data_IF_074047587242
#
_entry.id   IF_074047587242
#
_cell.length_a   1.000
_cell.length_b   1.000
_cell.length_c   1.000
_cell.angle_alpha   90.00
_cell.angle_beta   90.00
_cell.angle_gamma   90.00
#
_symmetry.space_group_name_H-M   'P 1'
#
loop_
_entity.id
_entity.type
_entity.pdbx_description
1 polymer ?
#
# COMPACT_ATOMS: atom_id res chain seq x y z
N UNK A 1 17.00 -18.16 1.41
CA UNK A 1 15.37 -18.27 1.90
C UNK A 1 15.22 -19.26 2.95
N UNK A 2 15.46 -18.51 4.35
CA UNK A 2 14.66 -19.30 5.65
C UNK A 2 12.94 -18.98 5.17
N UNK A 3 12.32 -19.53 5.13
CA UNK A 3 10.97 -19.55 5.23
C UNK A 3 10.37 -19.94 6.60
N UNK A 4 10.18 -19.04 7.27
CA UNK A 4 9.10 -19.22 8.45
C UNK A 4 7.84 -19.41 7.75
N UNK A 5 7.45 -20.59 9.07
CA UNK A 5 6.40 -21.34 8.32
C UNK A 5 4.96 -20.75 8.64
N UNK A 6 5.03 -19.64 8.94
CA UNK A 6 3.64 -18.57 9.21
C UNK A 6 3.42 -18.06 8.11
N UNK A 7 2.50 -18.47 7.26
CA UNK A 7 2.32 -17.89 5.70
C UNK A 7 1.88 -16.40 5.59
N UNK A 8 2.21 -15.76 6.61
CA UNK A 8 1.59 -14.03 6.50
C UNK A 8 3.10 -13.12 6.38
N UNK A 9 4.67 -13.76 7.21
CA UNK A 9 5.71 -13.03 7.07
C UNK A 9 6.76 -13.85 5.95
N UNK A 10 7.46 -13.10 5.50
CA UNK A 10 8.64 -13.78 4.88
C UNK A 10 9.57 -13.24 5.19
N UNK A 11 11.02 -13.25 5.78
CA UNK A 11 11.81 -12.47 6.00
C UNK A 11 13.32 -13.04 4.56
N UNK A 12 13.46 -11.84 4.22
CA UNK A 12 14.46 -12.16 3.24
C UNK A 12 15.58 -11.35 3.34
N UNK A 13 17.45 -12.21 3.61
CA UNK A 13 18.46 -11.67 3.72
C UNK A 13 18.43 -10.94 2.50
N UNK A 14 18.80 -9.94 1.86
CA UNK A 14 18.63 -9.58 0.42
C UNK A 14 20.70 -9.27 0.78
N UNK A 15 21.55 -9.98 -0.57
CA UNK A 15 22.39 -9.24 -0.44
C UNK A 15 23.02 -9.21 -1.96
N UNK A 16 22.39 -7.77 -1.98
CA UNK A 16 22.66 -7.20 -3.59
C UNK A 16 23.93 -6.31 -3.37
N UNK A 17 24.67 -6.84 -5.01
CA UNK A 17 26.15 -5.75 -5.38
C UNK A 17 25.57 -4.34 -5.06
N UNK A 18 24.81 -3.72 -5.38
CA UNK A 18 24.28 -2.28 -5.00
C UNK A 18 24.53 -1.47 -3.93
N UNK A 19 23.88 -2.75 -3.27
CA UNK A 19 23.52 -2.30 -1.94
C UNK A 19 24.50 -1.75 -0.82
N UNK A 20 24.72 -1.00 -0.07
CA UNK A 20 25.95 -0.29 0.98
C UNK A 20 26.37 -1.10 1.91
N UNK A 21 24.98 -1.94 2.62
CA UNK A 21 25.02 -2.76 3.78
C UNK A 21 23.98 -3.94 3.36
N UNK A 22 24.14 -4.81 4.27
CA UNK A 22 22.44 -5.23 4.34
C UNK A 22 21.27 -4.96 4.44
N UNK A 23 20.05 -5.44 4.28
CA UNK A 23 18.72 -4.96 4.78
C UNK A 23 18.55 -6.31 5.47
N UNK A 24 17.72 -6.10 6.22
CA UNK A 24 17.02 -7.12 6.65
C UNK A 24 15.05 -6.95 6.35
N UNK A 25 14.83 -6.98 5.08
CA UNK A 25 13.85 -6.66 4.48
C UNK A 25 12.41 -7.76 4.89
N UNK A 26 11.39 -7.37 5.18
CA UNK A 26 10.06 -8.12 5.58
C UNK A 26 8.92 -7.74 4.32
N UNK A 27 8.73 -9.03 4.05
CA UNK A 27 7.00 -9.11 2.81
C UNK A 27 6.62 -9.41 3.95
N UNK A 28 5.38 -8.61 3.52
CA UNK A 28 4.03 -8.87 4.01
C UNK A 28 3.49 -9.59 3.19
N UNK A 29 3.06 -11.09 3.16
CA UNK A 29 2.13 -12.02 2.17
C UNK A 29 0.82 -12.21 2.81
N UNK A 30 -0.42 -11.45 3.41
CA UNK A 30 -1.18 -11.54 3.61
C UNK A 30 -2.85 -11.43 3.14
N UNK A 31 -3.47 -11.50 3.73
CA UNK A 31 -4.97 -11.21 2.90
C UNK A 31 -5.17 -9.97 3.48
N UNK A 32 -5.81 -8.86 2.86
CA UNK A 32 -6.47 -7.53 3.45
C UNK A 32 -7.82 -7.77 4.21
N UNK A 33 -8.76 -6.86 4.84
CA UNK A 33 -9.31 -7.04 5.23
C UNK A 33 -10.27 -6.16 4.28
N UNK A 34 -10.98 -6.49 3.47
CA UNK A 34 -11.82 -6.21 2.07
C UNK A 34 -13.09 -5.18 2.59
N UNK A 35 -12.94 -4.33 2.13
CA UNK A 35 -14.40 -3.00 1.82
C UNK A 35 -14.51 -2.81 3.28
N UNK A 36 -13.15 -2.33 4.46
CA UNK A 36 -13.16 -2.40 5.77
C UNK A 36 -12.01 -1.48 5.96
N UNK A 37 -11.69 -0.40 6.00
CA UNK A 37 -10.26 0.15 5.84
C UNK A 37 -9.68 0.43 7.50
N UNK A 38 -10.77 0.27 8.45
CA UNK A 38 -10.37 0.40 9.63
C UNK A 38 -10.01 -1.16 10.02
N UNK A 39 -10.47 -2.21 10.08
CA UNK A 39 -9.70 -3.33 10.13
C UNK A 39 -8.86 -3.80 9.33
N UNK A 40 -8.84 -3.02 8.11
CA UNK A 40 -7.44 -3.81 7.42
C UNK A 40 -6.67 -2.63 7.61
N UNK A 41 -6.63 -1.52 8.34
CA UNK A 41 -5.16 -0.81 9.05
C UNK A 41 -5.18 -1.49 10.20
N UNK A 42 -5.80 -1.92 11.08
CA UNK A 42 -5.76 -2.20 12.11
C UNK A 42 -4.95 -3.81 12.44
N UNK A 43 -5.61 -4.46 11.11
CA UNK A 43 -4.65 -5.73 10.56
C UNK A 43 -3.19 -5.17 10.37
N UNK A 44 -3.07 -3.76 9.27
CA UNK A 44 -1.71 -4.02 9.15
C UNK A 44 -0.80 -3.24 10.30
N UNK A 45 -0.93 -2.04 10.73
CA UNK A 45 -0.27 -2.23 12.12
C UNK A 45 0.29 -2.90 13.17
N UNK A 46 -0.15 -4.35 13.44
CA UNK A 46 -0.16 -5.29 14.03
C UNK A 46 1.08 -6.02 13.16
N UNK A 47 0.73 -6.43 12.08
CA UNK A 47 1.66 -7.03 11.12
C UNK A 47 3.25 -6.15 10.80
N UNK A 48 2.78 -5.08 10.92
CA UNK A 48 4.28 -4.16 11.18
C UNK A 48 5.01 -3.98 12.35
N UNK A 49 3.83 -3.82 13.55
CA UNK A 49 4.59 -4.54 14.98
C UNK A 49 5.64 -6.14 15.29
N UNK A 50 4.63 -6.97 14.15
CA UNK A 50 5.22 -8.35 14.70
C UNK A 50 6.59 -8.36 13.62
N UNK A 51 6.68 -7.66 12.63
CA UNK A 51 7.72 -7.44 11.34
C UNK A 51 8.83 -6.72 12.58
N UNK A 52 8.96 -5.75 13.29
CA UNK A 52 9.86 -5.13 13.56
C UNK A 52 10.24 -5.76 14.79
N UNK A 53 9.43 -6.43 15.59
CA UNK A 53 10.06 -7.13 16.68
C UNK A 53 10.85 -8.36 15.81
N UNK A 54 10.48 -8.82 14.85
CA UNK A 54 11.29 -9.49 14.26
C UNK A 54 12.54 -9.17 13.57
N UNK A 55 12.42 -8.14 14.04
CA UNK A 55 14.16 -7.08 13.47
C UNK A 55 14.32 -6.41 11.77
N UNK A 56 12.95 -6.70 11.19
CA UNK A 56 12.53 -5.83 10.10
C UNK A 56 13.23 -4.31 10.38
N UNK A 57 13.83 -4.24 9.00
CA UNK A 57 14.31 -2.57 9.14
C UNK A 57 13.46 -2.07 7.80
N UNK A 58 13.25 -3.26 6.91
CA UNK A 58 11.95 -2.59 5.43
C UNK A 58 11.12 -3.24 5.63
N UNK A 59 10.00 -3.53 5.52
CA UNK A 59 8.42 -3.53 5.79
C UNK A 59 7.82 -3.54 3.99
N UNK A 60 7.67 -4.41 3.65
CA UNK A 60 6.62 -4.39 2.27
C UNK A 60 5.38 -4.72 1.93
N UNK A 61 4.24 -4.17 2.27
CA UNK A 61 3.43 -4.41 1.72
C UNK A 61 2.57 -4.56 -0.24
N UNK A 62 1.72 -5.55 -0.26
CA UNK A 62 1.35 -5.61 -1.33
C UNK A 62 0.64 -4.54 -1.88
N UNK A 63 0.66 -4.22 -3.38
CA UNK A 63 -0.78 -3.35 -3.84
C UNK A 63 -1.94 -3.56 -3.22
N UNK A 64 -2.38 -2.22 -3.12
CA UNK A 64 -3.76 -1.74 -2.81
C UNK A 64 -3.57 -2.94 -1.41
N UNK A 65 -3.01 -2.88 -0.62
CA UNK A 65 -3.36 -3.63 0.38
C UNK A 65 -4.65 -2.49 1.70
N UNK A 66 -4.98 -1.77 1.40
CA UNK A 66 -5.81 -1.19 1.67
C UNK A 66 -6.79 0.03 0.70
N UNK A 67 -8.26 -0.63 0.76
CA UNK A 67 -8.92 -1.54 1.18
C UNK A 67 -8.84 -2.76 0.43
N UNK A 68 -7.79 -3.41 0.19
CA UNK A 68 -7.79 -4.46 -0.84
C UNK A 68 -7.92 -4.26 -2.32
N UNK A 69 -7.38 -5.21 -3.15
CA UNK A 69 -7.39 -5.69 -4.67
C UNK A 69 -9.07 -5.86 -5.09
N UNK A 70 -9.47 -5.37 -5.33
CA UNK A 70 -11.27 -6.04 -5.88
C UNK A 70 -10.85 -6.99 -6.98
N UNK A 71 -10.35 -8.08 -6.56
CA UNK A 71 -10.45 -8.92 -7.42
C UNK A 71 -11.69 -9.56 -8.17
N UNK A 72 -12.10 -9.57 -9.48
CA UNK A 72 -12.94 -10.09 -10.16
C UNK A 72 -14.25 -9.03 -9.92
N UNK A 73 -14.11 -8.20 -9.45
CA UNK A 73 -14.95 -7.00 -9.36
C UNK A 73 -15.36 -6.25 -10.74
N UNK A 74 -16.27 -6.11 -11.85
CA UNK A 74 -16.25 -5.32 -12.45
C UNK A 74 -17.45 -3.78 -12.09
N UNK A 75 -17.69 -3.62 -11.11
CA UNK A 75 -18.59 -2.33 -11.00
C UNK A 75 -19.64 -2.20 -11.65
N UNK A 76 -20.35 -3.12 -12.16
CA UNK A 76 -21.38 -3.12 -12.97
C UNK A 76 -20.57 -2.43 -14.58
N UNK A 77 -19.73 -2.54 -14.40
CA UNK A 77 -19.75 -2.07 -16.05
C UNK A 77 -19.53 -2.74 -16.90
N UNK A 78 -20.21 -2.73 -18.30
CA UNK A 78 -20.41 -3.16 -19.51
C UNK A 78 -20.81 -2.35 -20.43
N UNK A 79 -19.84 -2.69 -21.70
CA UNK A 79 -19.60 -1.45 -22.79
C UNK A 79 -21.39 -0.73 -22.93
N UNK A 80 -22.35 0.01 -22.64
CA UNK A 80 -23.22 0.50 -23.43
C UNK A 80 -24.10 0.15 -22.27
N UNK A 81 -23.80 -0.10 -20.78
CA UNK A 81 -24.60 -0.42 -19.66
C UNK A 81 -24.24 0.54 -18.86
N UNK A 82 -25.22 0.93 -17.53
CA UNK A 82 -24.70 1.24 -16.24
C UNK A 82 -25.67 0.80 -15.58
N UNK A 83 -25.52 -0.04 -14.78
CA UNK A 83 -26.35 -0.77 -13.64
C UNK A 83 -25.83 0.26 -12.20
N UNK A 84 -27.13 0.62 -11.81
CA UNK A 84 -27.13 1.22 -10.23
C UNK A 84 -26.17 0.29 -9.22
N UNK A 85 -26.61 -0.71 -8.76
CA UNK A 85 -25.56 -1.51 -8.09
C UNK A 85 -24.24 -1.58 -7.63
N UNK A 86 -23.48 -1.63 -9.65
CA UNK A 86 -22.01 -1.20 -9.71
C UNK A 86 -21.52 0.40 -9.28
N UNK A 87 -22.71 1.61 -9.18
CA UNK A 87 -22.19 2.60 -8.91
C UNK A 87 -22.25 2.32 -6.69
N UNK A 88 -23.38 1.75 -6.18
CA UNK A 88 -22.55 1.22 -4.87
C UNK A 88 -21.46 0.20 -4.34
N UNK A 89 -21.50 -0.62 -5.38
CA UNK A 89 -20.19 -1.42 -5.12
C UNK A 89 -18.66 -0.22 -5.22
N UNK A 90 -18.82 0.75 -6.18
CA UNK A 90 -17.96 1.30 -6.21
C UNK A 90 -17.40 2.72 -5.04
N UNK A 91 -19.02 3.54 -4.98
CA UNK A 91 -19.09 3.89 -3.77
C UNK A 91 -18.47 3.28 -2.46
N UNK A 92 -18.98 2.21 -2.45
CA UNK A 92 -17.99 1.21 -0.88
C UNK A 92 -16.93 1.01 -0.74
N UNK A 93 -16.29 0.98 -2.28
CA UNK A 93 -14.82 0.87 -2.70
C UNK A 93 -14.21 2.34 -2.23
N UNK A 94 -14.78 3.48 -2.48
CA UNK A 94 -14.67 4.86 -2.89
C UNK A 94 -14.19 5.16 -1.00
N UNK A 95 -15.53 5.01 -0.33
CA UNK A 95 -15.65 5.15 0.99
C UNK A 95 -14.41 4.51 1.82
N UNK A 96 -13.94 3.21 0.89
CA UNK A 96 -13.05 2.68 2.26
C UNK A 96 -11.23 2.78 1.44
N UNK A 97 -11.73 3.60 0.31
CA UNK A 97 -10.14 4.46 0.23
C UNK A 97 -9.55 5.16 1.30
N UNK A 98 -8.00 5.62 0.85
CA UNK A 98 -8.10 6.87 2.22
C UNK A 98 -7.24 7.96 1.72
N UNK A 99 -6.86 9.09 2.40
CA UNK A 99 -6.32 10.02 1.65
C UNK A 99 -5.22 10.22 2.00
N UNK A 100 -3.94 10.66 0.95
CA UNK A 100 -2.65 10.18 1.00
C UNK A 100 -1.99 10.69 2.32
N UNK A 101 -2.83 11.90 2.74
CA UNK A 101 -2.13 12.96 3.90
C UNK A 101 -3.32 12.62 4.78
N UNK A 102 -4.04 11.77 4.68
CA UNK A 102 -5.21 11.30 5.77
C UNK A 102 -4.88 10.83 7.56
N UNK A 103 -5.75 10.67 8.16
CA UNK A 103 -5.92 10.15 9.49
C UNK A 103 -4.98 8.77 9.44
N UNK A 104 -5.40 7.96 8.71
CA UNK A 104 -5.13 6.47 8.30
C UNK A 104 -3.45 6.17 7.99
N UNK A 105 -3.05 7.29 7.16
CA UNK A 105 -1.80 7.17 7.11
C UNK A 105 -1.12 8.16 7.47
N UNK A 106 -1.21 8.68 8.33
CA UNK A 106 -0.61 9.49 9.60
C UNK A 106 -0.72 8.49 10.95
N UNK A 107 -1.47 7.27 10.73
CA UNK A 107 -1.31 6.17 11.95
C UNK A 107 0.18 5.51 11.60
N UNK A 108 0.16 4.97 10.18
CA UNK A 108 0.98 4.60 9.18
C UNK A 108 2.47 5.22 9.37
N UNK A 109 2.49 6.21 9.50
CA UNK A 109 3.81 7.33 9.72
C UNK A 109 3.94 7.19 11.14
N UNK A 110 2.92 7.33 11.81
CA UNK A 110 3.92 7.20 13.83
C UNK A 110 3.87 5.99 14.14
N UNK A 111 3.46 4.82 13.63
CA UNK A 111 4.18 3.53 13.50
C UNK A 111 5.20 3.43 13.07
N UNK A 112 5.58 3.50 12.03
CA UNK A 112 7.06 3.39 11.55
C UNK A 112 8.07 4.43 12.21
N UNK A 113 7.37 5.58 12.22
CA UNK A 113 8.46 6.77 13.21
C UNK A 113 8.99 5.89 14.68
N UNK A 114 7.66 5.42 15.39
CA UNK A 114 7.64 4.50 16.54
C UNK A 114 8.62 3.61 16.14
N UNK A 115 8.49 2.78 15.62
CA UNK A 115 9.47 1.14 15.37
C UNK A 115 10.87 1.58 14.76
N UNK A 116 10.77 2.75 14.26
CA UNK A 116 11.72 3.23 13.78
C UNK A 116 12.24 1.96 12.34
N UNK A 117 11.54 1.79 11.74
CA UNK A 117 11.12 1.15 10.56
C UNK A 117 10.98 1.50 9.05
N UNK A 118 11.34 1.60 7.96
CA UNK A 118 10.97 1.94 6.49
C UNK A 118 9.82 1.25 6.70
N UNK A 119 9.03 1.57 5.68
CA UNK A 119 7.46 1.38 5.10
C UNK A 119 7.22 1.38 3.73
N UNK A 120 7.19 0.52 3.31
CA UNK A 120 6.59 0.28 1.89
C UNK A 120 5.00 -0.09 1.72
N UNK A 121 3.89 1.00 1.26
CA UNK A 121 2.59 0.41 1.59
C UNK A 121 1.73 0.94 0.44
N UNK A 122 0.95 -0.19 0.06
CA UNK A 122 0.27 0.34 -1.29
C UNK A 122 -1.38 -0.16 -0.84
N UNK A 123 -1.98 1.00 -1.19
CA UNK A 123 -2.87 1.82 -1.47
C UNK A 123 -3.91 2.07 -2.03
N UNK A 124 -5.44 2.45 -1.98
CA UNK A 124 -6.09 2.65 -2.72
C UNK A 124 -6.41 4.85 -2.32
N UNK A 125 -5.65 5.20 -3.36
CA UNK A 125 -5.25 6.67 -2.42
C UNK A 125 -7.24 7.37 -3.29
N UNK A 126 -7.76 8.11 -2.26
CA UNK A 126 -9.01 8.73 -3.10
C UNK A 126 -8.19 10.20 -3.18
N UNK A 127 -8.80 11.38 -3.65
CA UNK A 127 -8.21 12.47 -3.96
C UNK A 127 -9.25 13.53 -3.33
N UNK A 128 -8.17 14.29 -2.77
CA UNK A 128 -9.30 15.36 -1.78
C UNK A 128 -10.84 16.19 -2.21
N UNK A 129 -10.63 15.90 -3.70
CA UNK A 129 -11.18 17.71 -4.49
C UNK A 129 -12.15 16.80 -5.85
N UNK A 130 -11.45 15.74 -5.67
CA UNK A 130 -12.31 14.82 -6.84
C UNK A 130 -12.65 13.68 -6.32
N UNK A 131 -13.79 12.96 -7.34
CA UNK A 131 -14.05 11.45 -6.60
C UNK A 131 -12.87 10.86 -7.23
N UNK A 132 -11.86 11.00 -7.94
CA UNK A 132 -10.54 10.48 -8.74
C UNK A 132 -10.16 9.12 -7.33
N UNK A 133 -10.09 8.38 -7.90
CA UNK A 133 -9.08 6.76 -7.06
C UNK A 133 -8.00 6.93 -7.94
N UNK A 134 -6.84 6.61 -7.18
CA UNK A 134 -5.61 6.44 -7.80
C UNK A 134 -4.79 5.05 -7.12
N UNK A 135 -4.14 3.87 -7.30
CA UNK A 135 -3.48 3.50 -7.19
C UNK A 135 -2.00 3.79 -6.47
N UNK A 136 -1.75 3.90 -5.17
CA UNK A 136 -0.46 4.85 -4.98
C UNK A 136 0.14 3.69 -3.98
N UNK A 137 1.68 3.46 -3.96
CA UNK A 137 2.49 3.65 -2.43
C UNK A 137 3.51 4.41 -2.52
N UNK A 138 3.17 4.52 -0.82
CA UNK A 138 3.49 5.23 0.15
C UNK A 138 4.72 4.65 0.92
N UNK A 139 5.35 5.16 0.69
CA UNK A 139 7.08 4.84 0.72
C UNK A 139 7.75 5.49 1.90
N UNK A 140 7.98 5.49 3.35
CA UNK A 140 7.70 6.13 4.48
C UNK A 140 9.46 5.80 5.55
N UNK A 141 9.74 6.69 5.61
CA UNK A 141 11.08 6.68 6.50
C UNK A 141 10.60 6.10 8.13
N UNK A 142 12.00 5.99 9.15
CA UNK A 142 11.89 6.03 10.51
C UNK A 142 11.47 7.88 11.00
N UNK A 143 12.12 8.96 10.24
CA UNK A 143 12.35 10.09 10.88
C UNK A 143 10.83 10.36 10.57
N UNK A 144 9.99 9.73 9.64
CA UNK A 144 8.24 10.02 9.41
C UNK A 144 8.17 11.02 7.38
N UNK A 145 9.07 11.21 6.93
CA UNK A 145 9.46 11.31 5.74
C UNK A 145 8.24 10.47 4.71
N UNK A 146 7.65 11.17 4.11
CA UNK A 146 6.57 10.16 3.12
C UNK A 146 6.02 10.64 1.85
N UNK A 147 6.85 9.84 1.09
CA UNK A 147 6.67 9.56 -0.54
C UNK A 147 5.90 8.99 -1.07
N UNK A 148 4.90 9.69 -1.74
CA UNK A 148 3.71 9.07 -2.67
C UNK A 148 4.09 9.44 -3.56
N UNK A 149 4.23 7.91 -4.34
CA UNK A 149 3.32 7.19 -6.51
C UNK A 149 2.54 6.81 -6.13
N UNK A 150 2.14 7.33 -7.29
CA UNK A 150 0.45 7.14 -8.03
C UNK A 150 1.27 6.10 -8.96
N UNK A 151 0.36 5.06 -9.13
CA UNK A 151 0.78 4.04 -10.57
C UNK A 151 0.45 4.51 -11.82
N UNK A 152 1.47 4.81 -12.52
CA UNK A 152 1.35 5.75 -13.97
C UNK A 152 0.27 5.62 -14.80
N UNK A 153 0.11 4.30 -15.04
CA UNK A 153 -0.74 3.84 -16.07
C UNK A 153 -1.46 2.36 -15.31
N UNK A 154 -2.53 2.35 -14.81
CA UNK A 154 -3.75 1.28 -14.76
C UNK A 154 -3.38 0.48 -15.63
N UNK A 155 -3.61 -0.86 -15.65
CA UNK A 155 -2.95 -2.12 -16.08
C UNK A 155 -4.73 -2.20 -16.34
N UNK A 156 -5.47 -2.38 -17.76
CA UNK A 156 -6.60 -3.33 -18.48
C UNK A 156 -8.25 -2.70 -17.45
N UNK A 157 -8.61 -2.97 -16.65
CA UNK A 157 -9.39 -3.05 -16.17
C UNK A 157 -9.66 -2.51 -14.99
N UNK A 158 -8.47 -2.57 -14.47
CA UNK A 158 -8.23 -1.15 -13.37
C UNK A 158 -8.50 -0.14 -13.72
N UNK A 159 -8.56 0.64 -14.78
CA UNK A 159 -8.99 1.81 -15.69
C UNK A 159 -10.47 2.38 -15.12
N UNK A 160 -11.32 1.19 -14.81
CA UNK A 160 -12.45 1.35 -14.48
C UNK A 160 -12.36 1.91 -12.74
N UNK A 161 -11.49 1.71 -12.32
CA UNK A 161 -11.41 2.15 -11.00
C UNK A 161 -10.31 3.28 -10.34
N UNK A 162 -9.34 2.82 -11.42
CA UNK A 162 -8.25 3.89 -10.99
C UNK A 162 -7.84 4.76 -12.05
N UNK A 163 -7.57 6.34 -11.68
CA UNK A 163 -7.17 7.31 -12.97
C UNK A 163 -5.29 6.69 -13.17
N UNK A 164 -5.14 7.73 -14.40
CA UNK A 164 -3.62 7.68 -14.70
C UNK A 164 -3.34 8.73 -13.69
N UNK A 165 -2.34 8.24 -13.44
CA UNK A 165 -1.31 9.38 -12.48
C UNK A 165 -0.49 10.68 -13.40
N UNK A 166 -0.49 11.89 -13.16
CA UNK A 166 0.15 12.88 -13.85
C UNK A 166 1.38 13.29 -13.01
N UNK A 167 2.84 12.28 -13.10
CA UNK A 167 3.53 12.80 -12.05
C UNK A 167 5.15 13.23 -13.14
N UNK A 168 5.35 13.94 -13.11
CA UNK A 168 6.85 14.73 -13.63
C UNK A 168 7.87 14.10 -13.22
N UNK A 169 8.11 13.11 -12.27
CA UNK A 169 8.87 12.50 -11.75
C UNK A 169 8.60 11.65 -10.54
N UNK A 170 10.12 10.34 -10.67
CA UNK A 170 9.69 9.48 -9.41
C UNK A 170 10.36 9.94 -7.79
N UNK A 171 9.45 9.67 -7.08
CA UNK A 171 10.19 10.29 -5.96
C UNK A 171 11.12 9.06 -5.47
N UNK A 172 12.31 9.32 -4.65
CA UNK A 172 13.34 8.50 -4.78
C UNK A 172 13.85 9.26 -3.05
N UNK A 173 14.09 8.00 -2.09
CA UNK A 173 14.17 8.16 -1.04
C UNK A 173 15.73 7.65 -0.51
N UNK A 174 16.25 8.49 0.28
CA UNK A 174 17.41 7.71 0.34
C UNK A 174 17.33 7.09 2.04
N UNK A 175 18.27 6.22 2.09
CA UNK A 175 18.24 4.82 2.59
C UNK A 175 19.79 4.54 3.21
N UNK A 176 19.80 3.88 4.47
CA UNK A 176 21.05 3.78 4.58
C UNK A 176 22.14 2.37 3.83
N UNK A 177 20.93 1.49 2.86
CA UNK A 177 21.14 0.88 1.80
C UNK A 177 21.80 1.60 0.66
N UNK A 178 21.07 2.65 0.48
CA UNK A 178 21.44 3.11 -0.95
C UNK A 178 19.64 3.98 -1.43
N UNK A 179 19.48 4.29 -2.62
CA UNK A 179 18.60 4.95 -3.47
C UNK A 179 17.73 4.00 -3.53
#
# INVERSE_FOLDING_TARGET
IEEVKDNRITQVRLRMKDLKTDCRLTIVQAAPVMFNKDACLQKALRLIEEAAKNGAELIVFPELFLPGYPYGMTFGYTVGSRKESGREDWKVYYDNSILADGEEMQQLIDCAKRLSVYLSFGYSEREENTATLYNSNMLISPEGQALNHRKLKPTGAERLVWGDAQQDFFPVMDTPWGR
#
